data_IF_932961918617
#
_entry.id   IF_932961918617
#
_cell.length_a   1.000
_cell.length_b   1.000
_cell.length_c   1.000
_cell.angle_alpha   90.00
_cell.angle_beta   90.00
_cell.angle_gamma   90.00
#
_symmetry.space_group_name_H-M   'P 1'
#
loop_
_entity.id
_entity.type
_entity.pdbx_description
1 polymer ?
#
# COMPACT_ATOMS: atom_id res chain seq x y z
N UNK A 1 6.37 -26.19 -2.38
CA UNK A 1 5.57 -27.34 -2.24
C UNK A 1 3.89 -26.85 -1.55
N UNK A 2 2.92 -27.32 -2.40
CA UNK A 2 1.39 -27.23 -1.89
C UNK A 2 1.35 -28.16 -0.98
N UNK A 3 0.29 -27.82 -0.15
CA UNK A 3 -0.44 -28.38 0.72
C UNK A 3 -0.58 -30.06 0.66
N UNK A 4 -1.03 -30.47 -0.28
CA UNK A 4 -1.16 -31.70 -0.78
C UNK A 4 -0.07 -32.17 -1.23
N UNK A 5 1.25 -31.29 -1.74
CA UNK A 5 2.50 -31.99 -2.35
C UNK A 5 3.36 -32.70 -0.61
N UNK A 6 3.12 -31.91 -0.02
CA UNK A 6 3.41 -31.65 1.59
C UNK A 6 2.54 -33.01 2.55
N UNK A 7 1.85 -33.26 2.10
CA UNK A 7 0.86 -34.24 2.85
C UNK A 7 0.91 -35.74 1.78
N UNK A 8 1.23 -35.88 0.95
CA UNK A 8 1.70 -36.65 -0.07
C UNK A 8 3.47 -37.42 0.62
N UNK A 9 4.35 -36.26 0.52
CA UNK A 9 5.45 -36.62 0.98
C UNK A 9 5.85 -36.95 2.29
N UNK A 10 4.88 -36.56 3.07
CA UNK A 10 4.76 -37.18 4.40
C UNK A 10 4.26 -38.62 4.28
N UNK A 11 3.37 -38.68 3.95
CA UNK A 11 3.33 -39.81 4.00
C UNK A 11 3.96 -41.01 2.73
N UNK A 12 4.64 -41.05 2.41
CA UNK A 12 5.80 -41.79 1.62
C UNK A 12 6.66 -41.86 2.22
N UNK A 13 7.50 -40.54 3.19
CA UNK A 13 8.26 -40.76 4.21
C UNK A 13 8.10 -42.00 5.35
N UNK A 14 6.83 -42.10 5.94
CA UNK A 14 6.16 -42.68 6.71
C UNK A 14 6.31 -44.39 6.31
N UNK A 15 5.63 -44.56 4.91
CA UNK A 15 5.91 -45.91 4.07
C UNK A 15 6.80 -45.98 3.78
N UNK A 16 8.35 -45.36 3.65
CA UNK A 16 9.54 -46.15 3.60
C UNK A 16 10.57 -46.05 4.85
N UNK A 17 9.67 -45.40 5.93
CA UNK A 17 9.76 -45.16 7.66
C UNK A 17 10.40 -46.68 7.79
N UNK A 18 9.33 -47.89 7.33
CA UNK A 18 9.42 -49.22 7.51
C UNK A 18 10.92 -49.72 6.96
N UNK A 19 11.66 -49.56 6.42
CA UNK A 19 12.53 -49.60 5.66
C UNK A 19 13.66 -48.73 6.19
N UNK A 20 13.42 -47.94 6.82
CA UNK A 20 14.64 -46.85 6.95
C UNK A 20 14.26 -46.22 7.87
N UNK A 21 14.06 -46.48 9.32
CA UNK A 21 13.73 -46.07 10.72
C UNK A 21 13.29 -44.67 10.70
N UNK A 22 14.94 -43.75 10.04
CA UNK A 22 14.86 -41.89 10.72
C UNK A 22 13.86 -41.29 9.61
N UNK A 23 13.22 -41.91 8.49
CA UNK A 23 12.13 -41.32 8.06
C UNK A 23 10.93 -40.93 8.75
N UNK A 24 10.29 -42.24 9.82
CA UNK A 24 9.28 -41.52 10.45
C UNK A 24 9.75 -40.32 11.35
N UNK A 25 10.51 -40.00 11.83
CA UNK A 25 10.93 -38.47 12.14
C UNK A 25 10.86 -37.42 10.87
N UNK A 26 11.32 -37.75 9.80
CA UNK A 26 11.36 -36.69 8.38
C UNK A 26 9.32 -36.79 8.69
N UNK A 27 8.96 -37.73 8.41
CA UNK A 27 7.30 -37.45 7.60
C UNK A 27 6.80 -37.16 8.97
N UNK A 28 7.01 -37.14 10.11
CA UNK A 28 6.26 -36.85 11.45
C UNK A 28 6.34 -35.24 11.22
N UNK A 29 7.73 -34.77 10.91
CA UNK A 29 7.76 -33.06 11.29
C UNK A 29 6.97 -32.59 9.40
N UNK A 30 6.89 -33.34 8.32
CA UNK A 30 6.33 -32.74 7.47
C UNK A 30 4.90 -32.87 7.92
N UNK A 31 4.14 -34.05 8.28
CA UNK A 31 2.94 -34.06 8.84
C UNK A 31 2.44 -32.96 9.78
N UNK A 32 3.36 -32.74 10.78
CA UNK A 32 3.11 -31.78 11.96
C UNK A 32 3.17 -30.28 10.97
N UNK A 33 4.00 -30.04 10.36
CA UNK A 33 4.07 -28.43 9.47
C UNK A 33 2.66 -28.59 8.84
N UNK A 34 2.30 -29.37 8.02
CA UNK A 34 0.49 -29.79 7.39
C UNK A 34 -0.65 -29.32 8.72
N UNK A 35 -0.45 -30.43 9.73
CA UNK A 35 -1.26 -30.02 10.85
C UNK A 35 -1.33 -28.57 11.02
N UNK A 36 0.18 -28.10 11.44
CA UNK A 36 0.21 -26.68 12.01
C UNK A 36 -0.85 -25.83 10.96
N UNK A 37 -0.41 -26.03 9.41
CA UNK A 37 -1.10 -25.39 8.80
C UNK A 37 -2.11 -25.06 8.40
N UNK A 38 -3.21 -26.54 8.70
CA UNK A 38 -4.43 -26.45 9.33
C UNK A 38 -5.49 -25.77 10.06
N UNK A 39 -4.73 -25.82 10.77
CA UNK A 39 -5.14 -25.17 12.23
C UNK A 39 -5.13 -24.21 12.53
N UNK A 40 -3.90 -23.19 12.03
CA UNK A 40 -3.97 -22.40 11.79
C UNK A 40 -4.63 -21.32 10.73
N UNK A 41 -4.48 -21.53 9.65
CA UNK A 41 -4.92 -21.37 8.98
C UNK A 41 -6.40 -20.96 8.63
N UNK A 42 -7.42 -20.74 9.60
CA UNK A 42 -8.66 -20.18 10.07
C UNK A 42 -8.16 -18.74 10.68
N UNK A 43 -7.15 -18.72 11.39
CA UNK A 43 -6.97 -17.88 12.36
C UNK A 43 -6.03 -16.33 11.48
N UNK A 44 -5.30 -17.03 10.62
CA UNK A 44 -4.55 -16.49 9.48
C UNK A 44 -5.69 -15.60 8.39
N UNK A 45 -6.73 -16.50 7.88
CA UNK A 45 -7.75 -15.77 7.16
C UNK A 45 -8.17 -15.16 8.23
N UNK A 46 -8.89 -15.36 9.67
CA UNK A 46 -9.88 -14.17 10.11
C UNK A 46 -8.53 -12.77 10.22
N UNK A 47 -7.41 -13.01 10.24
CA UNK A 47 -6.24 -11.91 10.61
C UNK A 47 -6.24 -11.01 9.17
N UNK A 48 -6.22 -11.68 8.20
CA UNK A 48 -6.26 -11.24 6.75
C UNK A 48 -7.72 -10.24 6.72
N UNK A 49 -8.52 -10.83 6.54
CA UNK A 49 -9.51 -10.72 6.56
C UNK A 49 -10.16 -9.22 7.68
N UNK A 50 -9.70 -9.57 8.48
CA UNK A 50 -9.58 -8.17 9.49
C UNK A 50 -8.87 -6.64 9.03
N UNK A 51 -7.48 -6.96 8.43
CA UNK A 51 -6.67 -6.34 8.31
C UNK A 51 -6.96 -5.80 7.05
N UNK A 52 -8.03 -6.60 5.42
CA UNK A 52 -8.73 -5.87 4.50
C UNK A 52 -10.03 -5.10 5.21
N UNK A 53 -10.78 -5.56 5.72
CA UNK A 53 -11.58 -4.82 6.31
C UNK A 53 -10.95 -3.51 6.84
N UNK A 54 -9.95 -3.42 7.87
CA UNK A 54 -9.45 -2.42 8.33
C UNK A 54 -9.47 -1.20 7.24
N UNK A 55 -8.61 -1.88 6.16
CA UNK A 55 -8.07 -0.92 5.15
C UNK A 55 -9.17 -0.32 4.23
N UNK A 56 -10.26 -1.14 4.31
CA UNK A 56 -11.41 -0.60 3.40
C UNK A 56 -12.58 0.03 4.39
N UNK A 57 -12.47 -0.11 5.06
CA UNK A 57 -13.39 0.68 6.90
C UNK A 57 -13.55 2.50 5.83
N UNK A 58 -14.61 2.86 5.93
CA UNK A 58 -15.36 4.05 5.32
C UNK A 58 -14.74 4.91 5.88
N UNK A 59 -13.81 5.99 4.68
CA UNK A 59 -13.40 7.22 5.29
C UNK A 59 -14.08 8.57 4.72
N UNK A 60 -14.41 9.17 6.03
CA UNK A 60 -14.94 10.45 5.65
C UNK A 60 -13.90 11.71 4.93
N UNK A 61 -14.15 12.30 4.53
CA UNK A 61 -13.84 13.54 3.59
C UNK A 61 -12.90 14.40 5.11
N UNK A 62 -13.66 14.64 6.40
CA UNK A 62 -12.99 14.70 7.24
C UNK A 62 -11.98 14.27 7.97
N UNK A 63 -12.30 13.01 7.82
CA UNK A 63 -10.74 12.20 8.39
C UNK A 63 -9.49 12.22 7.54
N UNK A 64 -10.03 12.45 6.29
CA UNK A 64 -8.78 12.98 5.56
C UNK A 64 -8.32 14.32 5.42
N UNK A 65 -9.01 15.44 6.01
CA UNK A 65 -8.73 16.42 5.73
C UNK A 65 -8.10 16.94 7.52
N UNK A 66 -8.29 15.89 8.35
CA UNK A 66 -7.48 15.69 9.84
C UNK A 66 -6.19 15.34 9.53
N UNK A 67 -6.24 14.23 8.41
CA UNK A 67 -4.40 13.55 8.67
C UNK A 67 -3.85 14.86 7.76
N UNK A 68 -4.24 16.22 7.18
CA UNK A 68 -3.42 16.84 6.18
C UNK A 68 -2.89 17.39 7.36
N UNK A 69 -0.99 17.11 6.85
CA UNK A 69 0.00 17.93 8.13
C UNK A 69 0.27 19.32 7.36
N UNK A 70 0.12 20.22 6.44
CA UNK A 70 -0.48 21.42 5.65
C UNK A 70 -1.22 21.88 5.42
N UNK A 71 -1.54 23.09 5.42
CA UNK A 71 -2.45 24.09 4.62
C UNK A 71 -2.66 23.71 2.94
N UNK A 72 -1.27 23.38 2.95
CA UNK A 72 -1.25 23.20 1.27
C UNK A 72 -2.07 21.96 0.48
N UNK A 73 -2.00 20.93 1.51
CA UNK A 73 -2.13 19.55 1.22
C UNK A 73 -4.25 20.00 1.39
N UNK A 74 -4.61 20.53 2.57
CA UNK A 74 -5.45 20.71 2.73
C UNK A 74 -6.20 21.33 1.08
N UNK A 75 -5.58 22.67 1.28
CA UNK A 75 -6.08 23.11 -0.30
C UNK A 75 -5.89 22.51 -1.44
N UNK A 76 -5.20 21.38 -1.56
CA UNK A 76 -5.40 20.70 -2.76
C UNK A 76 -6.50 19.14 -2.23
N UNK A 77 -6.45 18.88 -1.37
CA UNK A 77 -7.69 18.35 -1.07
C UNK A 77 -9.28 18.85 -1.90
N UNK A 78 -9.11 19.87 -1.16
CA UNK A 78 -10.38 21.03 -1.37
C UNK A 78 -10.75 20.96 -3.09
N UNK A 79 -9.40 21.01 -3.29
CA UNK A 79 -9.65 21.65 -4.86
C UNK A 79 -10.16 20.28 -5.81
N UNK A 80 -9.24 19.24 -5.45
CA UNK A 80 -9.60 17.67 -6.09
C UNK A 80 -11.41 17.29 -5.34
N UNK A 81 -11.48 17.29 -4.24
CA UNK A 81 -13.02 16.94 -3.96
C UNK A 81 -14.15 17.93 -5.04
N UNK A 82 -13.70 19.44 -5.04
CA UNK A 82 -14.59 20.24 -6.06
C UNK A 82 -14.40 19.51 -7.51
N UNK A 83 -13.43 19.45 -7.90
CA UNK A 83 -13.48 18.88 -9.00
C UNK A 83 -14.23 17.23 -9.81
N UNK A 84 -13.85 16.77 -8.84
CA UNK A 84 -14.32 15.51 -9.32
C UNK A 84 -15.78 14.81 -8.26
N UNK A 85 -16.40 16.03 -7.37
CA UNK A 85 -17.40 15.70 -6.86
C UNK A 85 -16.74 14.88 -5.46
N UNK A 86 -15.77 14.16 -4.75
CA UNK A 86 -15.45 13.14 -4.41
C UNK A 86 -16.25 13.41 -2.67
N UNK A 87 -16.62 11.55 -2.76
CA UNK A 87 -17.44 11.54 -1.16
C UNK A 87 -16.67 10.51 -0.58
N UNK A 88 -17.66 10.61 0.76
CA UNK A 88 -17.13 9.30 1.80
C UNK A 88 -17.18 7.68 0.89
N UNK A 89 -15.65 6.93 0.61
CA UNK A 89 -15.85 5.73 0.19
C UNK A 89 -15.55 4.25 1.06
N UNK A 90 -15.19 3.28 0.42
CA UNK A 90 -14.48 2.29 1.67
C UNK A 90 -13.15 2.46 1.35
N UNK A 91 -11.88 3.18 2.65
CA UNK A 91 -10.73 3.14 2.24
C UNK A 91 -10.14 4.46 1.52
N UNK A 92 -10.77 5.46 0.89
CA UNK A 92 -10.61 5.99 0.13
C UNK A 92 -11.85 6.93 0.19
N UNK A 93 -12.30 8.34 -0.41
CA UNK A 93 -13.03 9.39 -1.19
C UNK A 93 -12.74 8.94 -2.31
N UNK A 94 -14.33 8.75 -3.11
CA UNK A 94 -14.55 8.58 -4.38
C UNK A 94 -15.80 9.85 -5.39
N UNK A 95 -15.16 9.52 -6.74
CA UNK A 95 -15.95 10.47 -7.16
C UNK A 95 -15.61 10.50 -8.59
N UNK A 96 -16.77 10.85 -9.59
CA UNK A 96 -16.65 10.96 -11.24
C UNK A 96 -15.72 10.27 -11.69
N UNK A 97 -15.61 8.63 -11.01
CA UNK A 97 -14.89 7.77 -11.32
C UNK A 97 -12.86 7.63 -11.06
N UNK A 98 -12.69 9.00 -10.28
CA UNK A 98 -11.62 8.88 -9.50
C UNK A 98 -11.55 8.31 -8.26
N UNK A 99 -10.81 7.48 -7.39
CA UNK A 99 -10.45 7.13 -6.35
C UNK A 99 -9.38 7.86 -5.61
N UNK A 100 -9.95 8.74 -4.64
CA UNK A 100 -8.18 9.20 -3.77
C UNK A 100 -8.05 8.71 -2.37
N UNK A 101 -6.83 8.44 -1.98
CA UNK A 101 -7.19 7.79 -0.68
C UNK A 101 -6.04 9.03 -0.09
N UNK A 102 -5.60 9.22 1.26
CA UNK A 102 -4.70 10.24 2.01
C UNK A 102 -3.75 9.19 2.79
N UNK A 103 -2.85 9.72 3.60
CA UNK A 103 -2.16 8.92 4.39
C UNK A 103 -2.66 8.33 5.48
N UNK A 104 -4.22 8.17 6.01
CA UNK A 104 -4.64 7.70 6.82
C UNK A 104 -5.18 6.51 6.10
N UNK A 105 -6.07 6.71 5.02
CA UNK A 105 -6.49 5.09 4.36
C UNK A 105 -5.10 4.65 3.77
N UNK A 106 -4.22 4.89 3.12
CA UNK A 106 -2.87 4.02 3.10
C UNK A 106 -2.38 3.24 3.89
N UNK A 107 -2.70 3.49 5.23
CA UNK A 107 -2.27 2.60 6.79
C UNK A 107 -0.68 2.51 6.56
N UNK A 108 0.34 3.19 6.12
CA UNK A 108 1.17 2.54 5.23
C UNK A 108 1.21 1.95 3.90
N UNK A 109 1.79 2.95 3.11
CA UNK A 109 2.15 2.46 1.46
C UNK A 109 3.25 1.64 1.63
N UNK A 110 3.09 0.06 2.07
CA UNK A 110 4.35 -0.93 1.62
C UNK A 110 5.05 -0.82 0.24
N UNK A 111 5.54 0.16 -0.25
CA UNK A 111 6.53 0.12 -1.52
C UNK A 111 7.22 -1.19 -0.35
N UNK A 112 7.05 -2.57 -1.44
CA UNK A 112 7.46 -3.80 -0.71
C UNK A 112 6.66 -4.27 0.24
N UNK A 113 6.72 -5.65 -0.55
CA UNK A 113 6.70 -7.08 -0.27
C UNK A 113 7.48 -7.50 0.76
N UNK A 114 8.79 -7.18 0.61
CA UNK A 114 10.05 -7.89 0.81
C UNK A 114 10.56 -7.47 2.11
N UNK A 115 10.55 -7.40 3.37
CA UNK A 115 11.99 -6.96 3.82
C UNK A 115 12.54 -6.08 4.89
N UNK A 116 12.06 -4.75 3.88
CA UNK A 116 12.99 -3.39 4.34
C UNK A 116 11.67 -2.38 5.52
N UNK A 117 12.61 -2.10 6.41
CA UNK A 117 11.94 -1.52 7.64
C UNK A 117 11.40 0.13 7.18
N UNK A 118 11.46 0.81 5.64
CA UNK A 118 10.74 1.63 5.15
C UNK A 118 9.83 1.44 4.65
N UNK A 119 9.06 2.45 5.17
CA UNK A 119 7.35 2.91 4.91
C UNK A 119 7.45 4.50 4.83
N UNK A 120 7.23 4.45 3.54
CA UNK A 120 7.20 5.82 2.94
C UNK A 120 5.66 6.23 3.09
N UNK A 121 5.47 7.71 3.51
CA UNK A 121 4.40 8.47 3.66
C UNK A 121 4.54 9.04 2.48
N UNK A 122 3.23 8.97 1.64
CA UNK A 122 2.52 9.93 0.20
C UNK A 122 1.76 10.85 1.09
N UNK A 123 1.00 11.77 0.75
CA UNK A 123 0.54 12.66 1.01
C UNK A 123 -0.94 12.26 0.27
N UNK A 124 -0.90 12.22 -1.06
CA UNK A 124 -2.07 11.62 -1.55
C UNK A 124 -2.13 10.12 -2.29
N UNK A 125 -2.71 9.53 -2.77
CA UNK A 125 -2.63 8.78 -3.79
C UNK A 125 -4.00 8.15 -4.87
N UNK A 126 -4.17 8.26 -5.64
CA UNK A 126 -4.76 8.35 -6.91
C UNK A 126 -4.94 7.14 -7.61
N UNK A 127 -5.98 6.74 -7.70
CA UNK A 127 -6.39 5.51 -8.14
C UNK A 127 -5.25 4.36 -8.30
N UNK A 128 -4.56 3.98 -6.97
CA UNK A 128 -4.06 3.25 -6.64
C UNK A 128 -2.82 3.02 -6.78
N UNK A 129 -2.03 4.43 -7.61
CA UNK A 129 -1.23 3.79 -8.73
C UNK A 129 -0.03 5.35 -8.70
N UNK A 130 -1.20 6.43 -8.88
CA UNK A 130 -0.24 7.98 -8.88
C UNK A 130 -0.11 8.28 -7.69
N UNK A 131 1.32 8.76 -6.85
CA UNK A 131 1.14 9.56 -5.85
C UNK A 131 1.52 11.01 -5.99
N UNK A 132 0.97 11.46 -5.46
CA UNK A 132 0.65 13.02 -5.10
C UNK A 132 1.12 13.49 -4.14
N UNK A 133 2.60 14.32 -4.04
CA UNK A 133 3.23 15.11 -2.85
C UNK A 133 2.93 16.52 -2.93
N UNK A 134 2.75 17.17 -2.44
CA UNK A 134 2.68 18.21 -2.16
C UNK A 134 3.78 19.14 -1.46
N UNK A 135 4.49 19.87 -2.33
CA UNK A 135 6.05 20.30 -2.00
C UNK A 135 5.71 21.48 -1.40
N UNK A 136 5.74 21.76 -0.06
CA UNK A 136 6.58 23.05 0.35
C UNK A 136 7.56 23.18 0.56
N UNK A 137 8.07 24.24 -0.83
CA UNK A 137 9.12 24.43 -1.12
C UNK A 137 10.21 24.78 0.16
N UNK A 138 11.40 23.90 0.86
CA UNK A 138 12.08 24.18 1.53
C UNK A 138 13.02 23.80 1.33
N UNK A 139 14.25 24.82 0.55
CA UNK A 139 15.50 25.11 0.05
C UNK A 139 16.15 25.02 1.33
N UNK A 140 16.83 23.86 1.69
CA UNK A 140 17.67 23.62 2.27
C UNK A 140 18.05 22.18 2.31
N UNK A 141 17.91 21.19 2.05
CA UNK A 141 18.41 19.58 1.32
C UNK A 141 19.93 19.34 1.50
N UNK A 142 20.51 18.59 2.60
CA UNK A 142 21.69 18.19 2.13
C UNK A 142 21.55 17.47 1.18
N UNK A 143 23.05 16.95 0.74
CA UNK A 143 23.45 15.58 -0.07
C UNK A 143 22.82 14.13 0.20
N UNK A 144 22.95 14.14 1.54
CA UNK A 144 22.30 12.99 1.80
C UNK A 144 20.19 12.99 1.99
N UNK A 145 20.03 14.11 2.47
CA UNK A 145 18.40 13.99 2.29
C UNK A 145 17.67 13.86 0.61
N UNK A 146 19.02 14.24 -0.62
CA UNK A 146 18.51 14.19 -1.65
C UNK A 146 18.82 12.93 -2.21
N UNK A 147 19.79 12.13 -1.84
CA UNK A 147 20.41 10.39 -1.64
C UNK A 147 19.07 9.67 -1.47
N UNK A 148 18.62 10.17 -0.22
CA UNK A 148 17.17 9.04 0.69
C UNK A 148 15.63 9.51 -0.63
N UNK A 149 16.19 10.64 -0.96
CA UNK A 149 14.77 11.00 -1.38
C UNK A 149 14.77 10.24 -2.88
N UNK A 150 16.26 10.51 -3.58
CA UNK A 150 16.25 9.75 -4.46
C UNK A 150 15.79 7.85 -4.78
N UNK A 151 16.47 7.47 -3.49
CA UNK A 151 15.93 5.85 -3.10
C UNK A 151 14.43 5.86 -3.11
N UNK A 152 13.71 6.88 -2.28
CA UNK A 152 12.46 6.47 -2.43
C UNK A 152 11.78 6.55 -3.68
N UNK A 153 11.95 7.49 -4.13
CA UNK A 153 11.14 7.79 -5.31
C UNK A 153 11.83 6.08 -6.43
N UNK A 154 13.03 5.68 -6.44
CA UNK A 154 13.36 5.09 -7.29
C UNK A 154 12.76 3.22 -6.67
N UNK A 155 12.55 3.31 -5.65
CA UNK A 155 11.39 1.81 -4.55
C UNK A 155 10.15 2.41 -5.37
N UNK A 156 9.45 3.32 -5.41
CA UNK A 156 8.03 4.02 -5.57
C UNK A 156 8.04 3.33 -6.88
N UNK A 157 8.77 3.64 -8.32
CA UNK A 157 8.82 3.81 -9.90
C UNK A 157 8.83 2.18 -9.22
N UNK A 158 9.96 1.29 -8.65
CA UNK A 158 9.72 -0.14 -9.01
C UNK A 158 8.74 -0.74 -8.59
N UNK A 159 8.14 -0.53 -7.26
CA UNK A 159 6.77 -0.99 -7.38
C UNK A 159 5.07 -0.86 -8.11
N UNK A 160 5.58 0.21 -9.10
CA UNK A 160 4.08 0.48 -10.17
C UNK A 160 3.90 1.52 -9.47
N UNK A 161 4.42 2.61 -9.13
CA UNK A 161 4.18 4.03 -8.73
C UNK A 161 4.25 4.75 -9.70
N UNK A 162 3.60 5.90 -10.02
CA UNK A 162 4.36 7.31 -10.74
C UNK A 162 3.91 8.12 -9.78
N UNK A 163 5.13 8.99 -9.35
CA UNK A 163 5.28 9.94 -8.40
C UNK A 163 5.18 11.62 -9.35
N UNK A 164 3.69 12.65 -8.79
CA UNK A 164 3.75 13.56 -8.96
C UNK A 164 4.00 14.73 -7.93
N UNK A 165 5.11 15.77 -8.24
CA UNK A 165 5.57 16.59 -7.23
C UNK A 165 4.50 17.91 -7.64
N UNK A 166 3.92 18.55 -6.75
CA UNK A 166 2.55 19.68 -7.46
C UNK A 166 3.30 20.67 -5.85
N UNK A 167 3.98 21.85 -6.58
CA UNK A 167 4.41 23.02 -5.76
C UNK A 167 3.33 23.22 -4.85
N UNK A 168 3.66 23.37 -3.45
CA UNK A 168 2.50 24.47 -2.75
C UNK A 168 2.12 25.35 -3.05
N UNK A 169 2.75 26.47 -3.06
CA UNK A 169 2.58 27.81 -3.99
C UNK A 169 1.71 27.44 -5.62
N UNK A 170 1.52 26.38 -5.99
CA UNK A 170 0.85 26.51 -6.96
C UNK A 170 -0.19 26.08 -6.50
N UNK A 171 -0.46 25.06 -5.67
CA UNK A 171 -2.11 24.81 -5.08
C UNK A 171 -2.88 25.93 -4.69
N UNK A 172 -2.12 26.98 -3.73
CA UNK A 172 -2.81 28.24 -3.69
C UNK A 172 -2.67 29.24 -4.29
N UNK A 173 -2.20 29.52 -5.53
CA UNK A 173 -2.22 30.49 -6.97
C UNK A 173 -3.18 29.70 -7.51
N UNK A 174 -3.49 28.47 -7.92
CA UNK A 174 -4.02 28.17 -9.46
C UNK A 174 -4.22 26.44 -9.33
N UNK A 175 -5.21 26.29 -8.16
CA UNK A 175 -5.96 24.98 -7.66
C UNK A 175 -6.30 24.56 -9.38
N UNK A 176 -6.29 24.92 -9.77
CA UNK A 176 -7.43 24.52 -11.17
C UNK A 176 -6.27 23.72 -11.89
N UNK A 177 -4.97 24.74 -11.83
CA UNK A 177 -3.57 23.88 -12.80
C UNK A 177 -3.37 22.90 -11.95
N UNK A 178 -2.77 22.78 -10.76
CA UNK A 178 -2.99 21.60 -9.62
C UNK A 178 -3.88 19.91 -10.17
N UNK A 179 -5.00 20.51 -9.75
CA UNK A 179 -5.92 19.68 -10.74
C UNK A 179 -5.80 18.86 -12.27
N UNK A 180 -5.05 19.62 -13.00
CA UNK A 180 -5.46 19.18 -14.05
C UNK A 180 -3.97 18.72 -14.18
N UNK A 181 -2.67 18.74 -13.43
CA UNK A 181 -1.35 18.12 -13.59
C UNK A 181 -2.21 16.51 -13.02
N UNK A 182 -2.67 16.46 -11.69
CA UNK A 182 -3.34 14.80 -12.02
C UNK A 182 -3.74 14.75 -13.24
N UNK A 183 -4.63 15.04 -13.78
CA UNK A 183 -5.50 14.47 -14.49
C UNK A 183 -4.39 13.92 -15.91
N UNK A 184 -3.18 15.16 -15.75
CA UNK A 184 -2.10 14.52 -17.22
C UNK A 184 -1.15 13.32 -16.62
N UNK A 185 -1.57 13.58 -15.68
CA UNK A 185 -0.79 12.31 -14.74
C UNK A 185 -1.04 10.53 -14.90
N UNK A 186 -2.64 10.92 -14.70
CA UNK A 186 -3.45 9.84 -14.48
C UNK A 186 -3.76 9.52 -15.93
N UNK A 187 -3.92 9.59 -16.90
CA UNK A 187 -3.98 9.74 -18.04
C UNK A 187 -2.90 9.05 -18.92
N UNK A 188 -1.54 8.89 -18.11
CA UNK A 188 -0.59 8.18 -18.64
C UNK A 188 -0.24 7.03 -17.82
N UNK A 189 -0.96 6.66 -16.98
CA UNK A 189 -0.85 5.58 -16.29
C UNK A 189 -1.89 4.70 -16.26
N UNK A 190 -3.26 5.13 -17.46
CA UNK A 190 -4.31 4.40 -17.48
C UNK A 190 -3.99 3.42 -19.07
#
# INVERSE_FOLDING_TARGET
MTFFQRGFLAVVCILLGFIFFPLFFLGGLIAWSVYRDIVEAPARRAQQAQIEASINAPVSVEDIRWACESPAEAAFLDAMISAYSLQTGPGAIEGQGLRLRSQISMGRLRIYTGHASSQYRADFLVDDKLVVEIDGATYHSSPEAVARDRQRDEDMRREGYTVLRIPAQLVFQNSVEAVKRVENARAAIR
#
